data_IF_799650115383
#
_entry.id   IF_799650115383
#
_cell.length_a   1.000
_cell.length_b   1.000
_cell.length_c   1.000
_cell.angle_alpha   90.00
_cell.angle_beta   90.00
_cell.angle_gamma   90.00
#
_symmetry.space_group_name_H-M   'P 1'
#
loop_
_entity.id
_entity.type
_entity.pdbx_description
1 polymer ?
#
# COMPACT_ATOMS: atom_id res chain seq x y z
N UNK A 1 0.20 9.14 -17.38
CA UNK A 1 0.71 9.25 -15.67
C UNK A 1 0.15 8.09 -15.69
N UNK A 2 1.14 8.13 -14.43
CA UNK A 2 1.15 6.90 -13.41
C UNK A 2 0.07 6.56 -12.95
N UNK A 3 0.14 5.29 -12.70
CA UNK A 3 -1.76 4.59 -12.66
C UNK A 3 -1.51 3.83 -11.04
N UNK A 4 -1.94 4.82 -10.07
CA UNK A 4 -1.99 4.38 -8.81
C UNK A 4 -3.23 3.84 -8.58
N UNK A 5 -3.87 2.56 -7.74
CA UNK A 5 -4.55 1.85 -6.63
C UNK A 5 -4.30 2.26 -5.81
N UNK A 6 -5.54 2.32 -4.88
CA UNK A 6 -5.63 2.88 -3.61
C UNK A 6 -6.99 1.79 -3.00
N UNK A 7 -7.12 1.54 -1.89
CA UNK A 7 -8.18 0.82 -1.62
C UNK A 7 -7.63 0.80 0.05
N UNK A 8 -8.52 1.41 0.49
CA UNK A 8 -8.80 1.21 2.01
C UNK A 8 -10.24 0.45 2.09
N UNK A 9 -9.75 -0.74 2.79
CA UNK A 9 -11.52 -1.95 3.17
C UNK A 9 -11.08 -2.20 4.48
N UNK A 10 -12.17 -3.15 5.28
CA UNK A 10 -12.42 -4.10 5.97
C UNK A 10 -11.81 -5.67 5.68
N UNK A 11 -12.80 -5.44 4.24
CA UNK A 11 -12.16 -6.90 3.56
C UNK A 11 -11.22 -7.89 3.10
N UNK A 12 -10.66 -8.52 3.51
CA UNK A 12 -9.41 -9.62 3.32
C UNK A 12 -8.88 -9.03 2.28
N UNK A 13 -7.63 -8.83 1.22
CA UNK A 13 -7.21 -9.45 0.47
C UNK A 13 -5.83 -10.41 0.56
N UNK A 14 -5.92 -10.71 -0.93
CA UNK A 14 -4.71 -11.09 -1.10
C UNK A 14 -3.63 -10.83 -2.40
N UNK A 15 -2.37 -11.06 -1.37
CA UNK A 15 -1.12 -10.57 -2.19
C UNK A 15 -0.83 -11.10 -3.55
N UNK A 16 -1.08 -12.28 -4.30
CA UNK A 16 -1.26 -13.23 -5.07
C UNK A 16 -2.46 -12.38 -6.24
N UNK A 17 -3.52 -12.00 -5.71
CA UNK A 17 -4.58 -11.41 -6.53
C UNK A 17 -4.01 -10.05 -7.20
N UNK A 18 -3.34 -9.46 -6.41
CA UNK A 18 -2.70 -7.70 -6.42
C UNK A 18 -1.42 -8.07 -8.21
N UNK A 19 -0.58 -8.78 -7.42
CA UNK A 19 0.62 -9.15 -8.48
C UNK A 19 0.56 -9.07 -9.96
N UNK A 20 -0.12 -9.84 -10.34
CA UNK A 20 -0.44 -9.37 -11.64
C UNK A 20 -0.64 -8.72 -12.71
N UNK A 21 -1.47 -7.64 -11.59
CA UNK A 21 -1.40 -6.00 -12.23
C UNK A 21 -0.15 -5.08 -11.52
N UNK A 22 0.25 -5.74 -10.68
CA UNK A 22 1.59 -4.60 -10.28
C UNK A 22 2.64 -4.93 -11.05
N UNK A 23 3.53 -6.49 -11.83
CA UNK A 23 3.96 -6.93 -12.55
C UNK A 23 3.81 -6.82 -14.01
N UNK A 24 2.18 -5.57 -14.33
CA UNK A 24 2.29 -6.14 -16.08
C UNK A 24 3.61 -5.93 -17.11
N UNK A 25 4.03 -5.28 -16.60
CA UNK A 25 4.55 -3.94 -17.90
C UNK A 25 6.07 -4.47 -17.76
N UNK A 26 6.59 -4.60 -19.21
CA UNK A 26 7.73 -5.12 -19.29
C UNK A 26 9.20 -3.69 -19.26
N UNK A 27 8.58 -2.86 -18.82
CA UNK A 27 9.72 -1.95 -18.70
C UNK A 27 9.73 -1.75 -17.08
N UNK A 28 8.80 -2.06 -16.35
CA UNK A 28 9.29 -2.23 -14.63
C UNK A 28 10.07 -3.31 -14.65
N UNK A 29 11.10 -2.91 -14.40
CA UNK A 29 12.78 -4.03 -14.20
C UNK A 29 12.47 -4.29 -12.85
N UNK A 30 12.21 -4.04 -11.85
CA UNK A 30 11.44 -4.67 -10.12
C UNK A 30 10.24 -4.23 -9.94
N UNK A 31 9.84 -5.18 -8.92
CA UNK A 31 8.79 -4.71 -8.16
C UNK A 31 9.11 -5.31 -6.65
N UNK A 32 8.46 -4.29 -6.10
CA UNK A 32 8.98 -4.68 -4.36
C UNK A 32 7.49 -4.15 -4.13
N UNK A 33 7.02 -4.86 -3.02
CA UNK A 33 6.28 -4.88 -2.27
C UNK A 33 6.25 -4.91 -0.90
N UNK A 34 5.51 -4.76 0.48
CA UNK A 34 5.63 -4.46 1.06
C UNK A 34 3.81 -5.09 2.22
N UNK A 35 4.26 -5.94 3.24
CA UNK A 35 2.86 -6.21 3.54
C UNK A 35 2.99 -6.28 5.12
N UNK A 36 2.16 -5.63 5.96
CA UNK A 36 2.24 -5.89 7.49
C UNK A 36 1.14 -6.51 7.60
N UNK A 37 1.55 -7.09 8.63
CA UNK A 37 1.15 -8.03 9.59
C UNK A 37 0.42 -7.68 11.52
N UNK A 38 -0.73 -8.03 11.91
CA UNK A 38 -0.71 -7.81 13.31
C UNK A 38 0.07 -8.62 13.98
N UNK A 39 1.12 -8.37 14.71
CA UNK A 39 1.91 -8.95 15.62
C UNK A 39 0.95 -9.78 17.29
N UNK A 40 1.51 -10.73 17.30
CA UNK A 40 0.69 -11.84 18.37
C UNK A 40 1.01 -10.97 19.80
N UNK A 41 2.03 -10.17 19.69
CA UNK A 41 2.68 -9.40 21.04
C UNK A 41 2.74 -8.15 21.27
N UNK A 42 2.61 -7.22 21.73
CA UNK A 42 3.07 -5.55 22.47
C UNK A 42 3.47 -5.81 24.14
N UNK A 43 4.65 -5.53 23.82
CA UNK A 43 5.91 -5.33 25.10
C UNK A 43 5.43 -6.63 26.45
N UNK A 44 5.45 -7.65 25.81
CA UNK A 44 5.43 -8.37 26.51
C UNK A 44 4.22 -9.27 27.01
N UNK A 45 3.28 -8.38 26.34
CA UNK A 45 1.67 -9.22 26.43
C UNK A 45 1.02 -9.43 25.42
N UNK A 46 0.32 -10.43 25.58
CA UNK A 46 -0.26 -10.84 24.05
C UNK A 46 -1.64 -9.88 23.68
N UNK A 47 -1.17 -9.63 22.43
CA UNK A 47 -2.49 -8.80 21.64
C UNK A 47 -3.50 -9.79 21.39
N UNK A 48 -4.58 -9.89 21.28
CA UNK A 48 -6.01 -10.11 21.39
C UNK A 48 -6.63 -9.94 20.09
N UNK A 49 -6.17 -8.37 19.66
CA UNK A 49 -6.87 -7.87 18.11
C UNK A 49 -6.02 -6.37 18.23
N UNK A 50 -6.65 -5.77 17.10
CA UNK A 50 -6.41 -4.42 17.04
C UNK A 50 -6.84 -3.81 15.87
N UNK A 51 -7.67 -3.01 16.45
CA UNK A 51 -8.97 -2.27 15.61
C UNK A 51 -9.00 -1.25 15.01
N UNK A 52 -8.51 -1.12 13.50
CA UNK A 52 -8.18 0.25 12.83
C UNK A 52 -9.50 1.31 12.17
N UNK A 53 -9.11 2.29 13.09
CA UNK A 53 -10.21 2.83 12.42
C UNK A 53 -9.83 3.95 11.70
N UNK A 54 -10.58 4.32 10.59
CA UNK A 54 -9.97 5.58 9.38
C UNK A 54 -11.61 6.06 9.50
N UNK A 55 -10.64 7.71 8.61
CA UNK A 55 -11.98 8.93 8.47
C UNK A 55 -12.42 8.28 6.64
N UNK A 56 -13.24 7.84 6.39
CA UNK A 56 -13.23 7.11 5.04
C UNK A 56 -12.99 8.94 3.53
N UNK A 57 -12.42 8.47 2.68
CA UNK A 57 -12.16 9.76 1.97
C UNK A 57 -10.57 10.07 2.46
N UNK A 58 -10.54 10.18 3.60
CA UNK A 58 -8.98 11.24 4.45
C UNK A 58 -7.92 10.21 3.94
N UNK A 59 -7.80 9.04 4.74
CA UNK A 59 -6.91 8.42 4.36
C UNK A 59 -6.46 8.21 2.58
N UNK A 60 -7.39 8.21 1.90
CA UNK A 60 -6.64 7.55 0.80
C UNK A 60 -6.63 8.86 0.06
N UNK A 61 -6.76 9.97 0.47
CA UNK A 61 -6.26 11.27 0.54
C UNK A 61 -4.94 11.87 0.41
N UNK A 62 -4.77 11.42 1.80
CA UNK A 62 -3.20 11.05 2.11
C UNK A 62 -2.54 10.18 1.57
N UNK A 63 -2.83 8.63 1.13
CA UNK A 63 -1.33 8.01 0.26
C UNK A 63 -1.68 8.65 -1.35
N UNK A 64 -2.85 8.97 -1.64
CA UNK A 64 -2.83 10.17 -3.17
C UNK A 64 -1.29 11.13 -3.09
N UNK A 65 -1.99 11.54 -1.73
CA UNK A 65 -0.58 13.23 -1.95
C UNK A 65 0.93 12.52 -1.82
N UNK A 66 1.04 11.16 -0.98
CA UNK A 66 2.34 11.23 -0.90
C UNK A 66 2.84 10.18 -2.38
N UNK A 67 1.89 9.51 -3.01
CA UNK A 67 2.50 9.01 -4.32
C UNK A 67 2.73 10.71 -5.00
N UNK A 68 1.81 11.33 -5.35
CA UNK A 68 2.23 12.59 -6.24
C UNK A 68 3.30 13.16 -5.64
N UNK A 69 3.78 13.44 -4.61
CA UNK A 69 4.79 14.07 -4.19
C UNK A 69 5.87 13.07 -4.35
N UNK A 70 6.06 11.58 -4.29
CA UNK A 70 6.87 10.79 -5.04
C UNK A 70 7.37 11.16 -6.29
N UNK A 71 6.22 11.41 -6.88
CA UNK A 71 6.70 11.78 -9.10
C UNK A 71 6.94 13.70 -9.38
N UNK A 72 6.72 14.24 -8.22
CA UNK A 72 6.92 15.50 -7.98
C UNK A 72 8.64 15.66 -7.77
N UNK A 73 8.82 15.19 -6.86
CA UNK A 73 9.63 15.33 -6.03
C UNK A 73 11.41 14.78 -6.35
N UNK A 74 11.04 14.31 -7.87
CA UNK A 74 12.26 13.49 -8.82
C UNK A 74 13.35 12.78 -8.13
N UNK A 75 12.64 12.07 -7.05
CA UNK A 75 13.52 11.45 -6.29
C UNK A 75 13.99 9.60 -6.66
N UNK A 76 13.14 9.32 -7.14
CA UNK A 76 13.47 8.02 -7.95
C UNK A 76 13.06 7.97 -9.53
N UNK A 77 13.10 7.47 -10.43
CA UNK A 77 12.67 7.16 -11.66
C UNK A 77 11.56 6.55 -11.42
N UNK A 78 9.93 7.08 -12.03
CA UNK A 78 8.94 6.80 -11.61
C UNK A 78 8.81 5.99 -12.84
N UNK A 79 8.60 4.34 -12.98
CA UNK A 79 7.54 3.36 -13.75
C UNK A 79 6.22 3.71 -13.48
N UNK A 80 5.28 3.41 -14.14
CA UNK A 80 3.94 3.29 -13.82
C UNK A 80 3.36 3.07 -12.47
#
# INVERSE_FOLDING_TARGET
>A
MAQTRIIVSPARFRVGDEYPWLAERDEDGAVVTFTGKVRNHNLGESVKALDLEHYPGMTENRWRRLSNWRASAGRWGGSR
#
